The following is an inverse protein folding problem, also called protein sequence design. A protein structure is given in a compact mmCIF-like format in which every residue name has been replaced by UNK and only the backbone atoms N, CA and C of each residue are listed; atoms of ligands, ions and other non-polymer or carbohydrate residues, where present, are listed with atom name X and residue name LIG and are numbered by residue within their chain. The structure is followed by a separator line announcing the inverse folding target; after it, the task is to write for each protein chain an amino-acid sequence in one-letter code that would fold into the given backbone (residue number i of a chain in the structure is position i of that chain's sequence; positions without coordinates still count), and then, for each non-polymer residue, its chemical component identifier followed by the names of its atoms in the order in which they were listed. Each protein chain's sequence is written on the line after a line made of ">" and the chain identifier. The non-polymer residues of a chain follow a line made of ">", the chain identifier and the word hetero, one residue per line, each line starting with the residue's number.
data_IF_447732398512
#
_entry.id   IF_447732398512
#
_cell.length_a   1.000
_cell.length_b   1.000
_cell.length_c   1.000
_cell.angle_alpha   90.00
_cell.angle_beta   90.00
_cell.angle_gamma   90.00
#
_symmetry.space_group_name_H-M   'P 1'
#
loop_
_entity.id
_entity.type
_entity.pdbx_description
1 polymer ?
#
# COMPACT_ATOMS: atom_id res chain seq x y z
N UNK A 1 13.66 -6.20 32.49
CA UNK A 1 13.58 -7.42 31.12
C UNK A 1 13.46 -6.64 29.83
N UNK A 2 14.92 -6.89 29.10
CA UNK A 2 15.01 -6.61 27.78
C UNK A 2 13.87 -7.12 26.83
N UNK A 3 13.04 -6.07 26.04
CA UNK A 3 12.41 -7.03 24.98
C UNK A 3 13.36 -7.79 24.22
N UNK A 4 13.27 -8.94 23.75
CA UNK A 4 14.07 -9.73 23.22
C UNK A 4 13.77 -9.03 21.55
N UNK A 5 15.73 -8.47 21.64
CA UNK A 5 15.76 -7.75 19.94
C UNK A 5 15.67 -8.43 18.54
N UNK A 6 14.29 -8.53 18.35
CA UNK A 6 13.69 -9.45 17.20
C UNK A 6 14.57 -8.74 16.17
N UNK A 7 15.54 -9.74 15.52
CA UNK A 7 15.92 -9.54 14.21
C UNK A 7 14.73 -8.89 12.96
N UNK A 8 14.92 -8.24 12.18
CA UNK A 8 13.91 -7.82 10.84
C UNK A 8 13.79 -9.83 10.52
N UNK A 9 12.42 -10.38 10.32
CA UNK A 9 12.37 -11.21 9.60
C UNK A 9 12.32 -11.47 7.93
N UNK A 10 12.65 -10.07 7.12
CA UNK A 10 13.34 -9.91 6.28
C UNK A 10 14.57 -10.32 5.96
N UNK A 11 14.45 -10.93 4.27
CA UNK A 11 15.97 -11.60 3.73
C UNK A 11 16.91 -10.61 4.38
N UNK A 12 18.80 -11.01 5.11
CA UNK A 12 19.29 -9.29 4.89
C UNK A 12 19.82 -8.86 3.45
N UNK A 13 19.62 -9.72 2.59
CA UNK A 13 19.73 -8.51 1.25
C UNK A 13 18.87 -7.39 1.05
N UNK A 14 17.61 -7.64 1.53
CA UNK A 14 16.66 -6.70 1.19
C UNK A 14 16.71 -5.59 2.00
N UNK A 15 16.84 -5.89 3.51
CA UNK A 15 16.67 -5.22 4.93
C UNK A 15 18.14 -4.21 4.92
N UNK A 16 19.31 -4.77 4.55
CA UNK A 16 20.33 -3.66 4.28
C UNK A 16 20.49 -2.37 3.74
N UNK A 17 19.15 -2.52 2.13
CA UNK A 17 19.37 -1.43 1.11
C UNK A 17 18.53 -0.67 1.55
N UNK A 18 17.41 -1.06 3.09
CA UNK A 18 16.49 -0.35 3.30
C UNK A 18 16.78 1.00 4.38
N UNK A 19 17.13 2.18 3.81
CA UNK A 19 16.99 3.29 4.83
C UNK A 19 15.85 3.13 5.98
N UNK A 20 14.90 3.04 5.58
CA UNK A 20 13.15 2.19 6.34
C UNK A 20 12.60 1.37 6.24
N UNK A 21 12.17 0.74 7.27
CA UNK A 21 11.22 -0.09 7.24
C UNK A 21 9.98 -0.12 6.72
N UNK A 22 9.72 0.32 5.49
CA UNK A 22 8.61 1.29 4.86
C UNK A 22 8.43 1.09 3.23
N UNK A 23 7.23 0.33 3.13
CA UNK A 23 6.98 0.20 1.52
C UNK A 23 5.67 1.72 1.58
N UNK A 24 5.92 2.00 0.73
CA UNK A 24 5.12 3.14 -0.41
C UNK A 24 3.99 2.31 -0.85
N UNK A 25 2.45 2.18 -0.31
CA UNK A 25 1.90 1.48 -0.57
C UNK A 25 1.24 1.60 -2.44
N UNK A 26 1.23 0.61 -2.45
CA UNK A 26 0.10 0.63 -3.92
C UNK A 26 -0.73 1.15 -4.30
N UNK A 27 -1.11 2.41 -5.39
CA UNK A 27 -2.27 2.56 -5.23
C UNK A 27 -2.77 2.98 -6.41
N UNK A 28 -4.18 2.28 -6.57
CA UNK A 28 -5.29 2.45 -7.58
C UNK A 28 -4.79 3.90 -8.80
N UNK A 29 -4.22 4.14 -9.64
CA UNK A 29 -4.07 5.33 -10.79
C UNK A 29 -3.20 6.40 -9.78
N UNK A 30 -2.40 6.14 -9.02
CA UNK A 30 -1.57 7.06 -8.30
C UNK A 30 0.06 6.63 -8.25
N UNK A 31 0.07 5.30 -8.26
CA UNK A 31 1.37 5.11 -8.12
C UNK A 31 1.89 4.84 -9.09
N UNK A 32 3.03 5.37 -9.72
CA UNK A 32 3.49 4.98 -11.31
C UNK A 32 4.58 4.50 -11.08
N UNK A 33 5.50 4.62 -12.68
CA UNK A 33 7.13 4.42 -12.72
C UNK A 33 7.89 5.59 -12.29
N UNK A 34 7.79 7.16 -11.70
CA UNK A 34 8.09 8.12 -10.88
C UNK A 34 8.28 7.95 -9.64
N UNK A 35 7.30 7.93 -9.16
CA UNK A 35 6.83 7.75 -7.62
C UNK A 35 7.62 6.45 -7.19
N UNK A 36 7.45 5.35 -7.76
CA UNK A 36 8.56 4.03 -7.34
C UNK A 36 9.86 4.42 -7.05
N UNK A 37 9.87 4.74 -8.60
CA UNK A 37 11.61 4.71 -8.51
C UNK A 37 12.49 5.94 -7.63
N UNK A 38 11.47 7.37 -7.26
CA UNK A 38 11.85 8.40 -6.27
C UNK A 38 12.08 7.48 -5.11
N UNK A 39 10.95 6.63 -4.43
CA UNK A 39 10.60 6.08 -3.30
C UNK A 39 11.76 4.69 -3.32
N UNK A 40 12.33 4.54 -4.54
CA UNK A 40 13.42 3.35 -4.19
C UNK A 40 14.49 3.81 -4.06
N UNK A 41 14.78 5.05 -4.64
CA UNK A 41 16.45 5.60 -4.44
C UNK A 41 16.41 6.07 -3.42
N UNK A 42 15.42 7.09 -2.49
CA UNK A 42 15.56 7.34 -1.48
C UNK A 42 15.57 6.45 -0.22
N UNK A 43 15.93 5.08 -0.24
CA UNK A 43 15.87 4.32 0.15
C UNK A 43 14.87 3.35 1.55
N UNK A 44 13.43 3.68 0.37
CA UNK A 44 12.28 2.61 0.82
C UNK A 44 11.58 1.63 -0.05
N UNK A 45 11.21 0.62 0.59
CA UNK A 45 10.45 0.27 -1.39
C UNK A 45 9.14 1.06 -1.75
N UNK A 46 9.46 0.57 -2.77
CA UNK A 46 8.41 1.48 -3.48
C UNK A 46 7.30 0.41 -4.83
N UNK A 47 6.12 0.71 -4.21
CA UNK A 47 5.20 -0.28 -4.65
C UNK A 47 3.97 0.29 -5.56
N UNK A 48 3.75 -0.38 -7.09
CA UNK A 48 1.88 0.02 -7.45
C UNK A 48 1.55 -1.70 -7.89
N UNK A 49 0.29 -0.98 -8.12
CA UNK A 49 0.00 -1.74 -8.89
C UNK A 49 -0.08 -2.18 -10.18
N UNK A 50 0.21 -3.47 -10.85
CA UNK A 50 0.11 -4.09 -12.27
C UNK A 50 -0.89 -3.70 -12.72
N UNK A 51 -2.00 -3.49 -12.54
CA UNK A 51 -3.46 -3.00 -13.39
C UNK A 51 -3.40 -0.88 -13.66
N UNK A 52 -2.29 -0.60 -12.85
CA UNK A 52 -2.06 1.12 -13.19
C UNK A 52 -1.47 0.78 -14.96
N UNK A 53 -0.57 0.04 -15.24
CA UNK A 53 0.00 -0.24 -16.65
C UNK A 53 -1.38 -0.67 -17.43
N UNK A 54 -2.04 0.27 -18.61
CA UNK A 54 -2.93 -0.29 -19.34
C UNK A 54 -2.92 -1.81 -20.23
N UNK A 55 -1.50 -1.93 -20.20
CA UNK A 55 -1.53 -3.66 -20.64
C UNK A 55 -0.26 -4.10 -19.94
N UNK A 56 0.21 -5.52 -20.85
CA UNK A 56 1.25 -6.44 -20.09
C UNK A 56 2.92 -5.79 -21.07
N UNK A 57 2.36 -5.08 -22.28
CA UNK A 57 3.55 -4.68 -22.96
C UNK A 57 4.13 -3.42 -21.69
N UNK A 58 2.53 -2.67 -21.73
CA UNK A 58 3.12 -1.52 -20.95
C UNK A 58 3.82 -1.61 -19.44
N UNK A 59 3.54 -2.52 -18.73
CA UNK A 59 3.91 -3.39 -17.65
C UNK A 59 5.21 -3.55 -17.64
N UNK A 60 5.54 -4.25 -18.85
CA UNK A 60 7.20 -4.64 -19.41
C UNK A 60 7.79 -3.10 -19.46
N UNK A 61 7.28 -2.36 -19.82
CA UNK A 61 7.97 -0.89 -20.44
C UNK A 61 8.22 -0.60 -18.90
N UNK A 62 7.17 -0.43 -18.02
CA UNK A 62 7.20 0.08 -16.80
C UNK A 62 8.42 -0.38 -15.76
N UNK A 63 8.60 -2.01 -15.35
CA UNK A 63 9.83 -2.40 -14.72
C UNK A 63 10.79 -2.19 -15.76
N UNK A 64 10.96 -2.40 -16.67
CA UNK A 64 12.72 -1.52 -17.41
C UNK A 64 12.94 -0.37 -16.76
N UNK A 65 11.76 0.45 -16.89
CA UNK A 65 12.21 1.86 -16.63
C UNK A 65 12.78 2.17 -15.47
N UNK A 66 11.92 1.62 -14.43
CA UNK A 66 11.79 1.49 -12.79
C UNK A 66 13.69 0.75 -12.70
N UNK A 67 13.46 0.01 -13.10
CA UNK A 67 15.16 -1.19 -13.18
C UNK A 67 16.29 -0.12 -13.16
N UNK A 68 16.46 0.36 -14.54
CA UNK A 68 17.30 1.10 -15.69
C UNK A 68 17.21 2.81 -14.52
N UNK A 69 16.21 3.13 -14.60
CA UNK A 69 16.61 4.68 -13.38
C UNK A 69 16.97 4.08 -12.06
N UNK A 70 16.68 2.81 -11.44
CA UNK A 70 16.72 2.71 -9.59
C UNK A 70 18.82 2.41 -10.33
N UNK A 71 19.00 1.23 -11.18
CA UNK A 71 20.33 1.21 -11.70
C UNK A 71 21.27 2.34 -11.37
N UNK A 72 21.15 3.64 -12.14
CA UNK A 72 21.42 4.62 -12.26
C UNK A 72 22.41 5.43 -11.11
N UNK A 73 21.63 5.09 -9.55
CA UNK A 73 22.12 5.60 -8.38
C UNK A 73 23.78 4.85 -8.25
N UNK A 74 24.29 4.06 -8.88
CA UNK A 74 25.24 3.61 -8.26
C UNK A 74 25.44 2.89 -7.24
N UNK A 75 24.43 2.51 -6.59
CA UNK A 75 24.42 1.60 -5.60
C UNK A 75 23.30 0.62 -5.20
N UNK A 76 23.25 -0.10 -4.42
CA UNK A 76 21.94 -1.27 -4.21
C UNK A 76 20.95 -0.07 -3.56
N UNK A 77 19.54 -0.05 -4.26
CA UNK A 77 18.09 0.66 -3.75
C UNK A 77 17.58 -0.22 -2.96
N UNK A 78 16.53 0.23 -2.57
CA UNK A 78 15.53 -0.43 -2.00
C UNK A 78 14.70 -1.13 -3.38
N UNK A 79 14.35 -2.02 -3.23
CA UNK A 79 13.57 -2.74 -3.92
C UNK A 79 12.03 -2.13 -4.23
N UNK A 80 11.57 -2.50 -5.98
CA UNK A 80 10.14 -1.87 -6.03
C UNK A 80 9.60 -3.54 -5.91
N UNK A 81 8.47 -2.92 -5.65
CA UNK A 81 7.22 -4.06 -5.38
C UNK A 81 6.26 -4.09 -5.77
N UNK A 82 5.21 -4.80 -7.12
CA UNK A 82 4.47 -4.70 -7.75
C UNK A 82 3.22 -5.17 -6.93
N UNK A 83 1.99 -4.80 -6.77
CA UNK A 83 0.99 -5.46 -6.65
C UNK A 83 0.21 -6.01 -7.49
N UNK A 84 0.06 -7.59 -7.21
CA UNK A 84 -0.59 -8.50 -8.25
C UNK A 84 -1.72 -8.70 -7.57
N UNK A 85 -3.32 -7.86 -8.41
CA UNK A 85 -4.40 -8.27 -8.37
C UNK A 85 -4.92 -9.64 -8.79
N UNK A 86 -4.88 -10.32 -7.91
CA UNK A 86 -5.29 -11.88 -8.33
C UNK A 86 -7.10 -12.26 -8.85
N UNK A 87 -7.67 -11.73 -8.75
CA UNK A 87 -9.44 -11.35 -9.61
C UNK A 87 -9.13 -10.53 -10.80
N UNK A 88 -8.60 -9.82 -11.33
CA UNK A 88 -8.12 -9.30 -12.16
C UNK A 88 -8.24 -9.88 -13.73
N UNK A 89 -8.71 -9.13 -15.00
CA UNK A 89 -8.56 -10.35 -15.80
C UNK A 89 -7.06 -11.04 -16.42
N UNK A 90 -5.89 -9.52 -16.29
CA UNK A 90 -4.42 -10.21 -16.67
C UNK A 90 -3.91 -10.57 -16.00
N UNK A 91 -4.72 -10.72 -14.75
CA UNK A 91 -3.32 -11.68 -13.74
C UNK A 91 -2.27 -12.79 -14.43
N UNK A 92 -2.51 -13.90 -15.24
CA UNK A 92 -1.68 -14.26 -15.71
C UNK A 92 -0.50 -13.82 -16.56
N UNK A 93 -0.96 -12.93 -17.54
CA UNK A 93 -0.35 -12.23 -18.14
C UNK A 93 0.77 -11.46 -17.24
N UNK A 94 0.14 -10.51 -16.35
CA UNK A 94 1.39 -10.02 -15.38
C UNK A 94 1.83 -10.88 -14.56
N UNK A 95 1.80 -11.93 -14.44
CA UNK A 95 2.08 -12.90 -13.32
C UNK A 95 3.73 -13.38 -13.90
N UNK A 96 2.79 -13.38 -15.73
CA UNK A 96 4.27 -14.05 -16.46
C UNK A 96 5.29 -12.81 -16.82
N UNK A 97 4.64 -11.86 -16.98
CA UNK A 97 5.71 -10.63 -16.60
C UNK A 97 6.81 -10.25 -15.58
N UNK A 98 6.28 -10.50 -14.20
CA UNK A 98 6.64 -10.37 -13.57
C UNK A 98 8.11 -11.50 -13.09
N UNK A 99 7.38 -13.18 -13.54
CA UNK A 99 8.47 -13.88 -13.40
C UNK A 99 9.53 -13.25 -14.38
N UNK A 100 9.36 -12.90 -15.67
CA UNK A 100 10.54 -12.49 -16.61
C UNK A 100 11.42 -11.74 -16.29
N UNK A 101 11.02 -10.99 -15.36
CA UNK A 101 11.64 -9.32 -15.04
C UNK A 101 12.26 -10.02 -13.63
N UNK A 102 12.25 -10.93 -12.95
CA UNK A 102 12.92 -11.55 -12.09
C UNK A 102 12.71 -10.76 -10.34
N UNK A 103 11.40 -10.36 -10.39
CA UNK A 103 11.31 -9.34 -9.33
C UNK A 103 11.43 -9.52 -8.10
N UNK A 104 11.91 -8.62 -7.17
CA UNK A 104 12.62 -9.35 -5.66
C UNK A 104 11.29 -9.55 -4.72
N UNK A 105 10.15 -8.54 -5.04
CA UNK A 105 9.02 -8.79 -4.22
C UNK A 105 7.88 -8.65 -5.12
N UNK A 106 7.06 -9.36 -4.51
CA UNK A 106 5.51 -9.10 -5.07
C UNK A 106 4.23 -9.11 -4.26
N UNK A 107 3.11 -8.10 -3.90
CA UNK A 107 2.20 -7.80 -3.41
C UNK A 107 1.04 -8.69 -3.82
N UNK A 108 0.39 -9.40 -3.35
CA UNK A 108 -1.25 -10.33 -3.90
C UNK A 108 -2.29 -9.37 -2.72
N UNK A 109 -3.40 -9.09 -3.75
CA UNK A 109 -4.14 -8.48 -3.43
C UNK A 109 -5.57 -9.21 -3.73
N UNK A 110 -6.91 -9.19 -3.54
CA UNK A 110 -8.01 -9.64 -3.93
C UNK A 110 -8.31 -10.86 -4.50
N UNK A 111 -7.90 -11.86 -3.44
CA UNK A 111 -7.85 -13.36 -3.47
C UNK A 111 -6.53 -13.82 -2.88
N UNK A 112 -6.53 -15.27 -2.80
CA UNK A 112 -6.02 -16.17 -2.42
C UNK A 112 -4.12 -16.08 -3.19
N UNK A 113 -3.20 -16.09 -2.35
CA UNK A 113 -1.89 -15.85 -3.21
C UNK A 113 -1.53 -17.06 -3.99
N UNK A 114 -2.21 -18.33 -3.59
CA UNK A 114 -2.01 -19.52 -3.96
C UNK A 114 -1.33 -19.87 -5.31
N UNK A 115 -1.91 -19.18 -6.50
CA UNK A 115 -1.90 -18.73 -8.10
C UNK A 115 -0.44 -18.13 -8.62
N UNK A 116 -0.22 -17.36 -7.64
CA UNK A 116 1.40 -16.57 -7.86
C UNK A 116 2.50 -17.35 -6.69
N UNK A 117 2.16 -17.68 -6.26
CA UNK A 117 3.09 -18.19 -4.97
C UNK A 117 4.11 -18.89 -6.01
N UNK A 118 4.00 -20.48 -6.07
CA UNK A 118 5.25 -21.18 -6.91
C UNK A 118 6.20 -20.52 -7.91
N UNK A 119 4.82 -19.84 -9.00
CA UNK A 119 5.85 -19.45 -10.36
C UNK A 119 6.88 -18.15 -9.40
N UNK A 120 6.23 -17.44 -8.56
CA UNK A 120 7.36 -16.26 -8.27
C UNK A 120 8.17 -16.66 -7.47
N UNK A 121 8.16 -18.15 -6.46
CA UNK A 121 9.30 -19.01 -6.04
C UNK A 121 10.02 -19.16 -6.45
N UNK A 122 10.19 -19.96 -7.74
CA UNK A 122 10.96 -20.37 -8.65
C UNK A 122 12.04 -19.24 -9.04
N UNK A 123 11.46 -18.11 -8.65
CA UNK A 123 12.85 -17.31 -9.78
C UNK A 123 13.04 -16.37 -8.30
N UNK A 124 13.23 -17.09 -6.93
CA UNK A 124 13.68 -16.01 -5.94
C UNK A 124 12.74 -15.32 -5.46
N UNK A 125 11.70 -14.53 -5.85
CA UNK A 125 10.53 -13.77 -5.44
C UNK A 125 9.64 -13.89 -4.43
N UNK A 126 9.84 -12.91 -2.98
CA UNK A 126 9.37 -12.61 -2.19
C UNK A 126 7.77 -12.33 -2.04
N UNK A 127 6.51 -13.47 -2.09
CA UNK A 127 5.58 -12.78 -1.83
C UNK A 127 4.47 -12.44 -0.74
N UNK A 128 4.30 -11.43 -0.85
CA UNK A 128 3.60 -10.50 0.24
C UNK A 128 1.60 -11.00 0.14
N UNK A 129 1.07 -10.87 1.23
CA UNK A 129 -0.44 -11.43 0.75
C UNK A 129 -0.85 -10.18 1.53
N UNK A 130 -2.25 -9.05 1.16
CA UNK A 130 -3.08 -8.37 2.12
C UNK A 130 -3.95 -9.10 2.48
N UNK A 131 -4.11 -9.05 3.81
CA UNK A 131 -5.01 -9.57 5.03
C UNK A 131 -5.37 -8.65 5.80
N UNK A 132 -7.39 -9.14 5.82
CA UNK A 132 -7.82 -8.09 6.46
C UNK A 132 -9.06 -8.91 7.92
N UNK A 133 -8.37 -9.83 8.17
CA UNK A 133 -8.45 -11.08 9.32
C UNK A 133 -7.96 -12.04 9.40
N UNK A 134 -7.62 -13.00 10.85
CA UNK A 134 -6.98 -14.25 11.10
C UNK A 134 -7.41 -15.21 10.05
N UNK A 135 -8.75 -15.32 9.68
CA UNK A 135 -8.71 -16.28 8.74
C UNK A 135 -8.17 -16.16 7.02
N UNK A 136 -8.26 -14.84 6.96
CA UNK A 136 -7.31 -14.72 5.74
C UNK A 136 -5.81 -14.88 6.28
N UNK A 137 -5.40 -14.26 7.37
CA UNK A 137 -3.82 -14.39 7.71
C UNK A 137 -3.55 -16.15 7.63
N UNK A 138 -4.57 -17.17 8.30
CA UNK A 138 -4.74 -18.65 7.71
C UNK A 138 -4.46 -19.13 6.79
N UNK A 139 -5.50 -18.41 5.70
CA UNK A 139 -4.93 -18.80 4.13
C UNK A 139 -4.01 -19.05 3.15
N UNK A 140 -3.32 -17.79 3.40
CA UNK A 140 -2.43 -17.02 3.12
C UNK A 140 -0.76 -17.83 3.67
N UNK A 141 -0.78 -17.91 4.68
CA UNK A 141 0.09 -18.90 5.40
C UNK A 141 0.12 -20.33 4.43
N UNK A 142 -1.14 -20.96 4.82
CA UNK A 142 -1.45 -22.03 3.82
C UNK A 142 -0.93 -22.21 2.78
N UNK A 143 -0.86 -20.97 1.79
CA UNK A 143 -0.63 -20.90 0.24
C UNK A 143 0.66 -20.56 0.22
N UNK A 144 1.74 -20.43 1.28
CA UNK A 144 2.72 -20.21 1.05
C UNK A 144 3.61 -18.77 0.80
N UNK A 145 2.83 -17.78 1.10
CA UNK A 145 2.74 -16.43 1.38
C UNK A 145 4.04 -16.08 2.31
N UNK A 146 5.36 -15.50 2.18
CA UNK A 146 6.19 -15.77 2.90
C UNK A 146 6.23 -14.00 3.84
N UNK A 147 5.26 -13.40 3.50
CA UNK A 147 5.03 -12.00 4.34
C UNK A 147 3.59 -11.88 4.14
N UNK A 148 2.95 -10.64 5.08
CA UNK A 148 1.34 -10.73 5.57
C UNK A 148 1.12 -9.04 5.74
N UNK A 149 0.45 -8.37 5.13
CA UNK A 149 0.24 -6.88 4.97
C UNK A 149 -1.16 -7.05 5.80
N UNK A 150 -0.82 -6.39 7.43
CA UNK A 150 -2.26 -6.29 7.46
C UNK A 150 -3.13 -4.33 7.49
N UNK A 151 -4.26 -5.58 6.67
CA UNK A 151 -5.20 -4.26 6.06
C UNK A 151 -5.96 -3.75 7.86
N UNK A 152 -6.30 -2.85 8.42
CA UNK A 152 -6.22 -2.33 9.46
C UNK A 152 -7.27 -1.57 9.50
N UNK A 153 -8.11 -0.79 10.61
CA UNK A 153 -9.16 0.52 10.63
C UNK A 153 -8.04 1.40 10.31
N UNK A 154 -8.54 2.49 9.16
CA UNK A 154 -8.11 3.15 9.30
C UNK A 154 -7.09 3.44 8.02
N UNK A 155 -6.67 2.30 7.54
CA UNK A 155 -6.13 2.08 5.80
C UNK A 155 -6.89 3.05 4.97
N UNK A 156 -6.60 3.58 3.92
CA UNK A 156 -6.93 4.31 2.99
C UNK A 156 -7.67 2.95 1.78
N UNK A 157 -8.52 3.53 0.75
CA UNK A 157 -9.26 2.61 0.08
C UNK A 157 -9.83 1.45 0.51
N UNK A 158 -9.75 0.07 0.29
CA UNK A 158 -10.51 -0.87 1.31
C UNK A 158 -9.69 -1.00 2.20
N UNK A 159 -9.85 -1.42 3.46
CA UNK A 159 -9.56 -1.53 4.32
C UNK A 159 -9.73 -2.71 5.37
N UNK A 160 -9.53 -2.64 6.42
CA UNK A 160 -9.88 -3.37 7.56
C UNK A 160 -10.83 -2.99 8.73
N UNK A 161 -11.71 -4.14 9.48
CA UNK A 161 -12.27 -3.22 10.50
C UNK A 161 -11.35 -3.28 11.64
N UNK A 162 -10.54 -4.28 11.59
CA UNK A 162 -9.17 -4.49 12.99
C UNK A 162 -8.67 -3.52 13.61
N UNK A 163 -9.02 -3.24 14.79
CA UNK A 163 -7.67 -2.07 15.50
C UNK A 163 -5.93 -2.75 15.47
N UNK A 164 -5.16 -1.89 15.24
CA UNK A 164 -3.91 -2.08 14.32
C UNK A 164 -3.46 -3.10 15.75
N UNK A 165 -3.00 -2.79 16.74
CA UNK A 165 -2.71 -3.05 17.84
C UNK A 165 -2.59 -4.80 18.03
N UNK A 166 -4.22 -4.84 18.47
CA UNK A 166 -5.08 -6.36 18.61
C UNK A 166 -4.24 -7.23 17.49
N UNK A 167 -4.19 -6.68 15.79
CA UNK A 167 -4.18 -7.29 15.40
C UNK A 167 -2.95 -8.09 14.67
N UNK A 168 -2.22 -7.27 14.59
CA UNK A 168 -0.54 -7.28 15.17
C UNK A 168 -0.02 -8.52 15.69
N UNK A 169 -0.77 -8.47 17.36
CA UNK A 169 -0.53 -9.01 17.98
C UNK A 169 -0.64 -10.66 17.98
N UNK A 170 -2.16 -10.40 17.46
CA UNK A 170 -2.85 -11.74 17.14
C UNK A 170 -2.22 -12.49 15.94
N UNK A 171 -1.99 -11.60 14.80
CA UNK A 171 -1.04 -12.48 13.90
C UNK A 171 0.50 -12.76 14.07
N UNK A 172 1.40 -12.07 15.05
CA UNK A 172 2.31 -12.56 15.24
C UNK A 172 2.40 -14.15 16.38
N UNK A 173 1.21 -14.41 17.05
CA UNK A 173 1.23 -15.42 17.82
C UNK A 173 0.86 -16.77 16.81
N UNK A 174 0.86 -16.69 15.29
CA UNK A 174 0.79 -17.47 14.91
C UNK A 174 1.71 -17.89 13.09
N UNK A 175 2.36 -16.84 13.44
CA UNK A 175 3.21 -16.29 11.93
C UNK A 175 4.89 -15.80 12.43
N UNK A 176 6.05 -15.74 12.28
CA UNK A 176 7.19 -15.59 12.45
C UNK A 176 7.82 -14.85 11.52
N UNK A 177 6.97 -14.71 10.11
CA UNK A 177 7.86 -14.46 8.84
C UNK A 177 7.35 -12.72 8.76
N UNK A 178 7.64 -12.08 8.08
CA UNK A 178 7.60 -10.52 7.80
C UNK A 178 6.09 -10.67 7.98
N UNK A 179 5.83 -9.36 8.91
CA UNK A 179 4.67 -8.71 8.81
C UNK A 179 4.70 -7.01 8.91
N UNK A 180 3.62 -6.46 8.25
CA UNK A 180 3.74 -5.32 7.43
C UNK A 180 2.52 -4.62 8.19
N UNK A 181 2.58 -3.52 8.45
CA UNK A 181 1.62 -2.65 9.16
C UNK A 181 1.00 -1.39 8.28
N UNK A 182 -0.21 -1.99 7.58
CA UNK A 182 -1.00 -1.15 6.91
C UNK A 182 -2.81 -0.10 7.66
N UNK A 183 -2.53 0.97 8.25
CA UNK A 183 -3.38 1.96 8.64
C UNK A 183 -2.99 2.59 9.69
N UNK A 184 -3.08 4.11 9.49
CA UNK A 184 -2.93 4.94 10.59
C UNK A 184 -1.34 5.33 10.58
N UNK A 185 -0.38 4.57 9.78
CA UNK A 185 1.25 5.29 9.73
C UNK A 185 1.25 6.36 9.21
N UNK A 186 1.60 7.35 10.23
CA UNK A 186 1.56 8.56 9.39
C UNK A 186 2.74 8.99 9.24
N UNK A 187 3.69 8.88 10.47
CA UNK A 187 5.16 9.70 10.17
C UNK A 187 6.14 9.02 10.93
N UNK A 188 7.23 9.34 11.42
CA UNK A 188 8.31 8.27 11.38
C UNK A 188 8.57 7.79 13.14
N UNK A 189 7.18 8.56 14.43
CA UNK A 189 6.43 8.20 15.12
C UNK A 189 6.31 6.94 15.66
N UNK A 190 5.06 7.05 14.39
CA UNK A 190 4.22 5.65 14.08
C UNK A 190 4.74 4.54 13.67
N UNK A 191 5.77 4.82 13.17
CA UNK A 191 6.06 3.56 12.16
C UNK A 191 7.29 3.02 13.41
N UNK A 192 7.83 3.76 13.89
CA UNK A 192 8.41 3.27 15.17
C UNK A 192 7.73 2.42 16.40
N UNK A 193 6.36 2.68 16.63
CA UNK A 193 5.52 1.91 17.34
C UNK A 193 5.02 0.99 16.22
N UNK A 194 5.22 0.84 14.97
CA UNK A 194 4.76 -0.07 14.46
C UNK A 194 5.69 -1.19 14.69
N UNK A 195 6.92 -0.86 14.62
CA UNK A 195 8.06 -1.61 14.90
C UNK A 195 8.11 -2.37 16.27
N UNK A 196 7.69 -1.93 17.37
CA UNK A 196 7.80 -1.78 18.79
C UNK A 196 6.85 -3.15 18.80
N UNK A 197 4.78 -2.69 17.90
CA UNK A 197 4.60 -4.06 18.07
C UNK A 197 4.45 -5.25 17.33
N UNK A 198 5.97 -5.56 16.87
CA UNK A 198 6.40 -6.50 16.24
C UNK A 198 6.49 -6.72 14.30
N UNK A 199 6.28 -5.53 14.04
CA UNK A 199 6.35 -5.00 12.35
C UNK A 199 7.67 -5.14 11.90
N UNK A 200 7.25 -5.62 11.07
CA UNK A 200 9.13 -5.85 9.95
C UNK A 200 8.81 -4.07 9.10
N UNK A 201 7.37 -4.13 8.64
CA UNK A 201 7.36 -3.09 7.39
C UNK A 201 6.46 -2.17 8.13
N UNK A 202 6.43 -0.96 8.02
CA UNK A 202 5.26 -0.61 7.66
C UNK A 202 4.28 0.36 6.07
N UNK A 203 3.28 0.52 6.07
CA UNK A 203 2.64 0.45 4.56
C UNK A 203 1.88 2.31 4.99
N UNK A 204 2.85 3.09 3.93
CA UNK A 204 2.07 4.51 3.67
C UNK A 204 1.20 4.56 2.37
N UNK A 205 0.02 5.02 2.58
CA UNK A 205 -0.45 5.44 1.18
C UNK A 205 -0.50 6.82 1.17
N UNK A 206 -1.41 7.47 1.86
CA UNK A 206 -1.85 8.95 2.26
C UNK A 206 -0.70 9.68 2.35
N UNK A 207 0.50 9.84 2.75
CA UNK A 207 1.59 10.53 2.38
C UNK A 207 1.87 10.46 0.77
N UNK A 208 2.43 9.36 0.31
CA UNK A 208 2.86 9.36 -1.41
C UNK A 208 1.66 9.56 -2.14
N UNK A 209 0.03 9.91 -1.77
CA UNK A 209 -0.32 10.29 -3.18
C UNK A 209 -0.13 12.14 -2.70
N UNK A 210 0.47 12.94 -1.89
CA UNK A 210 0.41 13.86 -2.25
C UNK A 210 2.09 14.20 -2.18
N UNK A 211 2.53 13.13 -3.12
CA UNK A 211 4.21 13.40 -3.58
C UNK A 211 3.90 14.09 -5.16
N UNK A 212 5.25 14.66 -5.45
CA UNK A 212 4.56 15.38 -6.28
C UNK A 212 5.25 14.96 -7.36
N UNK A 213 5.54 13.22 -7.31
CA UNK A 213 6.00 11.99 -8.48
C UNK A 213 4.18 11.52 -8.85
N UNK A 214 4.01 11.35 -7.88
CA UNK A 214 2.68 10.17 -7.96
C UNK A 214 1.76 10.97 -8.98
N UNK A 215 0.82 10.00 -9.20
CA UNK A 215 -0.34 9.88 -10.69
C UNK A 215 -1.29 11.08 -10.08
N UNK A 216 -1.68 11.40 -9.17
CA UNK A 216 -2.43 12.41 -8.42
C UNK A 216 -2.85 13.10 -8.87
N UNK A 217 -4.10 13.96 -9.27
CA UNK A 217 -4.16 15.61 -9.71
C UNK A 217 -4.04 16.18 -8.42
N UNK A 218 -3.61 17.60 -8.90
CA UNK A 218 -3.17 18.91 -8.26
C UNK A 218 -4.76 18.66 -7.27
N UNK A 219 -5.65 18.74 -7.79
CA UNK A 219 -7.32 18.74 -6.86
C UNK A 219 -7.11 17.92 -5.72
N UNK A 220 -6.55 16.80 -6.39
CA UNK A 220 -6.68 15.49 -5.17
C UNK A 220 -5.50 15.56 -4.28
N UNK A 221 -4.40 16.11 -4.54
CA UNK A 221 -3.02 16.56 -3.66
C UNK A 221 -3.72 17.64 -2.42
N UNK A 222 -4.08 18.70 -3.28
CA UNK A 222 -4.78 19.83 -2.08
C UNK A 222 -6.06 19.24 -1.17
N UNK A 223 -6.78 18.42 -1.94
CA UNK A 223 -7.54 17.94 -0.77
C UNK A 223 -7.31 17.40 0.57
N UNK A 224 -6.08 16.41 0.21
CA UNK A 224 -5.43 16.12 1.00
C UNK A 224 -4.78 16.52 1.89
N UNK A 225 -4.22 18.14 1.51
CA UNK A 225 -3.05 18.48 2.35
C UNK A 225 -4.63 19.51 3.25
N UNK A 226 -5.54 20.55 2.94
CA UNK A 226 -7.04 20.67 3.26
C UNK A 226 -7.43 20.13 4.03
N UNK A 227 -7.24 18.44 4.16
CA UNK A 227 -8.28 17.49 5.02
C UNK A 227 -7.70 16.96 6.47
N UNK A 228 -8.54 16.65 7.48
CA UNK A 228 -8.10 16.01 8.43
C UNK A 228 -8.62 14.36 8.85
N UNK A 229 -8.30 13.85 9.59
CA UNK A 229 -9.12 12.29 10.18
C UNK A 229 -10.17 12.32 9.94
N UNK A 230 -11.16 13.84 10.60
CA UNK A 230 -12.82 14.12 10.59
C UNK A 230 -13.49 13.70 9.53
N UNK A 231 -12.20 13.97 8.43
CA UNK A 231 -13.04 14.17 6.70
C UNK A 231 -12.86 13.31 6.06
N UNK A 232 -12.33 11.50 6.84
CA UNK A 232 -12.43 10.39 6.60
C UNK A 232 -13.46 9.38 7.04
N UNK A 233 -14.53 9.12 5.59
CA UNK A 233 -15.59 8.15 5.92
C UNK A 233 -15.73 7.10 5.56
N UNK A 234 -15.96 6.10 6.29
CA UNK A 234 -15.72 4.41 5.79
C UNK A 234 -17.67 4.13 5.45
N UNK A 235 -17.30 3.46 4.01
CA UNK A 235 -18.39 3.33 3.67
C UNK A 235 -18.34 1.96 2.28
N UNK A 236 -19.75 1.25 2.09
CA UNK A 236 -19.61 0.33 1.33
C UNK A 236 -19.53 1.14 -0.04
N UNK A 237 -20.67 2.16 0.09
CA UNK A 237 -21.37 2.60 -1.07
C UNK A 237 -20.69 2.52 -2.61
N UNK A 238 -19.24 2.54 -2.65
CA UNK A 238 -18.63 2.94 -3.62
C UNK A 238 -18.23 1.73 -4.50
N UNK A 239 -17.74 0.58 -3.27
CA UNK A 239 -17.18 -0.79 -3.58
C UNK A 239 -17.68 -2.29 -3.17
N UNK A 240 -18.46 -2.23 -2.81
CA UNK A 240 -19.75 -3.15 -1.93
C UNK A 240 -18.80 -3.59 -0.57
N UNK A 241 -17.54 -3.17 -0.73
CA UNK A 241 -16.55 -3.63 0.16
C UNK A 241 -16.44 -2.28 1.84
N UNK A 242 -15.69 -2.08 2.81
CA UNK A 242 -15.48 -1.39 3.89
C UNK A 242 -14.08 -0.80 3.12
N UNK A 243 -14.31 1.02 2.64
CA UNK A 243 -13.61 1.42 2.18
C UNK A 243 -13.55 3.08 3.05
N UNK A 244 -11.65 3.58 2.94
CA UNK A 244 -11.95 4.97 3.90
C UNK A 244 -11.98 5.89 2.30
N UNK A 245 -12.91 6.68 2.37
CA UNK A 245 -13.04 7.53 1.39
C UNK A 245 -12.59 9.12 2.00
N UNK A 246 -12.30 10.18 1.18
CA UNK A 246 -12.50 11.85 1.35
C UNK A 246 -13.92 12.32 1.42
N UNK A 247 -14.58 12.42 2.12
CA UNK A 247 -16.04 12.54 2.16
C UNK A 247 -15.85 14.08 1.25
N UNK A 248 -15.27 15.08 1.03
CA UNK A 248 -14.80 16.62 0.23
C UNK A 248 -14.88 16.13 -0.79
N UNK A 249 -14.50 15.11 -1.37
CA UNK A 249 -14.43 13.89 -2.83
C UNK A 249 -16.21 13.79 -3.25
N UNK A 250 -16.38 13.45 -2.10
CA UNK A 250 -17.94 12.57 -2.24
C UNK A 250 -18.91 13.87 -2.56
N UNK A 251 -18.86 14.85 -1.80
CA UNK A 251 -19.75 16.06 -1.66
C UNK A 251 -18.96 16.98 -3.44
N UNK A 252 -17.74 17.01 -3.31
CA UNK A 252 -17.35 17.57 -4.71
C UNK A 252 -18.13 16.81 -5.69
N UNK A 253 -18.24 15.35 -6.01
CA UNK A 253 -18.69 14.88 -7.45
C UNK A 253 -20.33 14.53 -7.01
N UNK A 254 -20.91 15.54 -6.23
CA UNK A 254 -22.52 15.71 -6.09
C UNK A 254 -23.06 14.82 -5.28
N UNK A 255 -22.55 14.07 -4.55
CA UNK A 255 -23.08 12.99 -4.00
C UNK A 255 -23.12 13.38 -2.41
N UNK A 256 -24.33 13.10 -1.65
CA UNK A 256 -24.59 13.66 -0.37
C UNK A 256 -24.34 12.16 0.53
N UNK A 257 -23.39 12.37 1.19
CA UNK A 257 -22.24 11.27 2.60
C UNK A 257 -23.40 10.70 3.43
N UNK A 258 -24.23 11.68 3.76
CA UNK A 258 -25.66 11.11 5.20
C UNK A 258 -26.61 10.21 4.50
N UNK A 259 -26.75 10.19 2.87
CA UNK A 259 -27.53 9.37 1.58
C UNK A 259 -27.08 8.54 0.81
N UNK A 260 -25.88 7.87 1.23
CA UNK A 260 -24.93 6.85 0.47
C UNK A 260 -25.65 5.29 0.78
N UNK A 261 -25.48 4.90 -0.46
CA UNK A 261 -26.68 3.38 -0.10
C UNK A 261 -25.40 2.16 0.22
N UNK A 262 -25.46 2.32 1.29
CA UNK A 262 -24.58 1.15 2.10
C UNK A 262 -24.78 -0.21 1.93
N UNK A 263 -25.76 -0.91 1.33
CA UNK A 263 -26.04 -1.85 0.87
C UNK A 263 -26.41 -2.88 -0.48
N UNK A 264 -25.59 -2.03 -0.82
CA UNK A 264 -24.90 -2.03 -2.86
C UNK A 264 -23.68 -3.39 -2.73
N UNK A 265 -24.29 -4.22 -3.78
CA UNK A 265 -23.19 -4.99 -3.90
C UNK A 265 -21.99 -5.18 -4.62
N UNK A 266 -20.67 -5.50 -4.50
CA UNK A 266 -19.48 -5.13 -5.05
C UNK A 266 -19.53 -5.12 -6.84
N UNK A 267 -20.57 -6.29 -6.98
CA UNK A 267 -21.18 -6.07 -8.52
C UNK A 267 -21.38 -4.55 -9.08
N UNK A 268 -23.06 -4.45 -8.09
CA UNK A 268 -22.97 -3.36 -8.47
C UNK A 268 -22.71 -1.64 -8.45
N UNK A 269 -22.21 -1.90 -7.18
CA UNK A 269 -20.74 -0.89 -7.12
C UNK A 269 -19.85 -0.56 -8.61
N UNK A 270 -19.32 -1.95 -8.71
CA UNK A 270 -18.76 -2.17 -9.94
C UNK A 270 -19.64 -1.56 -10.92
N UNK A 271 -20.54 -1.93 -11.70
CA UNK A 271 -21.66 -1.27 -12.64
C UNK A 271 -21.50 0.47 -12.16
N UNK A 272 -21.92 1.15 -11.35
CA UNK A 272 -22.66 2.42 -11.04
C UNK A 272 -21.22 3.07 -10.95
N UNK A 273 -20.26 2.38 -10.46
CA UNK A 273 -19.12 3.60 -9.91
C UNK A 273 -17.68 3.23 -10.56
N UNK A 274 -17.66 1.87 -11.31
CA UNK A 274 -16.49 1.11 -12.12
C UNK A 274 -15.34 1.74 -13.21
N UNK A 275 -16.47 3.07 -13.89
CA UNK A 275 -15.38 3.84 -15.02
C UNK A 275 -15.60 3.63 -16.38
N UNK A 276 -16.79 2.42 -16.86
CA UNK A 276 -17.23 2.06 -17.90
C UNK A 276 -18.54 1.97 -18.57
N UNK A 277 -19.50 3.57 -17.42
CA UNK A 277 -20.57 3.71 -17.62
C UNK A 277 -20.89 5.22 -18.60
N UNK A 278 -22.02 3.87 -19.32
CA UNK A 278 -23.03 4.96 -19.71
C UNK A 278 -24.58 5.54 -18.72
N UNK A 279 -23.80 5.29 -17.59
CA UNK A 279 -24.99 5.32 -16.30
C UNK A 279 -24.63 6.86 -15.63
N UNK A 280 -23.91 7.73 -16.25
CA UNK A 280 -23.62 8.97 -15.57
C UNK A 280 -23.46 9.30 -14.24
N UNK A 281 -22.64 8.34 -13.42
CA UNK A 281 -22.36 8.00 -11.98
C UNK A 281 -20.57 8.88 -11.90
N UNK A 282 -20.48 9.67 -10.64
CA UNK A 282 -18.90 9.78 -10.42
C UNK A 282 -18.22 8.43 -9.97
N UNK A 283 -17.17 8.43 -10.31
CA UNK A 283 -16.17 7.02 -11.07
C UNK A 283 -15.37 7.19 -9.71
N UNK A 284 -15.35 5.71 -8.71
CA UNK A 284 -14.63 5.56 -7.76
C UNK A 284 -13.34 5.84 -8.10
N UNK A 285 -12.00 6.18 -7.72
CA UNK A 285 -10.69 6.13 -7.81
C UNK A 285 -10.30 7.64 -8.90
N UNK A 286 -11.18 7.70 -9.07
CA UNK A 286 -11.07 9.21 -10.41
C UNK A 286 -11.51 10.34 -10.38
N UNK A 287 -13.00 10.66 -9.30
CA UNK A 287 -13.56 11.70 -8.51
C UNK A 287 -14.02 11.72 -7.08
N UNK A 288 -14.38 10.13 -6.89
CA UNK A 288 -14.52 9.94 -5.34
C UNK A 288 -12.79 9.40 -4.67
N UNK A 289 -12.31 10.12 -4.13
CA UNK A 289 -10.74 10.09 -3.53
C UNK A 289 -10.99 9.13 -2.50
N UNK A 290 -9.89 8.80 -2.05
CA UNK A 290 -9.81 7.72 -0.92
C UNK A 290 -8.33 8.34 -0.11
N UNK A 291 -8.22 8.21 1.30
CA UNK A 291 -7.28 8.48 2.16
C UNK A 291 -7.63 7.76 3.32
N UNK A 292 -6.45 7.30 4.21
CA UNK A 292 -6.60 6.63 5.64
C UNK A 292 -6.93 7.88 6.70
N UNK A 293 -6.86 7.24 7.91
CA UNK A 293 -6.27 7.99 9.16
C UNK A 293 -5.50 9.17 8.69
N UNK A 294 -3.83 8.82 8.20
CA UNK A 294 -3.16 9.06 7.93
C UNK A 294 -2.97 10.80 7.24
N UNK A 295 -4.32 10.73 7.04
CA UNK A 295 -4.22 12.41 6.38
C UNK A 295 -4.13 13.71 6.97
N UNK A 296 -4.19 13.60 8.30
CA UNK A 296 -3.82 14.83 9.44
C UNK A 296 -2.55 15.47 9.14
N UNK A 297 -1.65 13.96 9.13
CA UNK A 297 -0.25 14.39 8.93
C UNK A 297 0.06 14.89 7.24
N UNK A 298 -0.75 15.26 6.51
CA UNK A 298 -0.55 15.74 4.52
C UNK A 298 0.01 17.13 5.04
N UNK A 299 0.80 17.96 5.20
CA UNK A 299 1.04 19.21 5.48
C UNK A 299 1.28 20.14 4.19
N UNK A 300 1.64 19.38 3.18
CA UNK A 300 2.36 20.11 1.46
C UNK A 300 2.46 18.88 0.78
N UNK A 301 2.56 19.62 -0.05
CA UNK A 301 2.44 18.40 -1.38
C UNK A 301 4.53 18.45 -1.68
N UNK A 302 4.92 17.42 -1.29
CA UNK A 302 6.54 17.78 -1.70
C UNK A 302 6.58 16.26 -2.32
N UNK A 303 8.15 16.05 -2.81
CA UNK A 303 8.98 14.90 -3.03
C UNK A 303 9.06 13.54 -2.71
N UNK A 304 8.56 12.76 -3.37
CA UNK A 304 8.87 11.14 -2.47
C UNK A 304 10.38 11.09 -1.31
N UNK A 305 11.39 11.86 -1.78
CA UNK A 305 12.26 11.94 -1.55
C UNK A 305 12.68 12.76 -0.15
N UNK A 306 11.73 14.06 -0.08
CA UNK A 306 11.80 15.01 1.30
C UNK A 306 10.56 13.94 2.21
N UNK A 307 9.57 13.40 1.80
CA UNK A 307 9.03 12.41 2.54
C UNK A 307 8.95 11.59 3.04
N UNK A 308 10.64 10.71 2.42
CA UNK A 308 11.57 9.38 3.23
C UNK A 308 12.43 10.57 4.03
N UNK A 309 12.77 11.54 3.69
CA UNK A 309 13.90 11.90 4.22
C UNK A 309 12.86 12.57 6.04
N UNK A 310 12.42 13.17 5.77
CA UNK A 310 11.24 13.49 6.93
C UNK A 310 10.84 12.24 8.28
N UNK A 311 10.37 11.10 7.29
CA UNK A 311 10.24 10.56 8.01
C UNK A 311 11.30 9.17 9.07
N UNK A 312 12.37 9.56 8.26
CA UNK A 312 13.81 8.99 8.63
C UNK A 312 14.14 9.69 9.77
N UNK A 313 14.04 11.17 9.82
CA UNK A 313 14.67 11.97 10.93
C UNK A 313 13.77 11.35 11.68
N UNK A 314 12.11 11.88 12.16
CA UNK A 314 10.99 11.35 13.00
C UNK A 314 11.61 9.57 13.44
N UNK A 315 11.48 9.16 12.71
CA UNK A 315 11.52 7.39 13.62
C UNK A 315 13.50 7.65 13.94
N UNK A 316 14.15 7.89 13.80
CA UNK A 316 15.29 7.90 14.30
C UNK A 316 15.18 8.57 16.06
N UNK A 317 14.52 10.09 16.10
CA UNK A 317 14.08 10.72 17.07
C UNK A 317 13.63 9.82 18.41
N UNK A 318 11.99 8.83 17.67
CA UNK A 318 11.12 8.09 18.39
C UNK A 318 12.17 7.06 19.55
N UNK A 319 13.41 6.81 18.57
CA UNK A 319 13.98 5.84 19.23
C UNK A 319 15.26 6.30 20.41
N UNK A 320 15.78 7.43 19.89
CA UNK A 320 16.53 8.42 21.09
C UNK A 320 15.23 8.52 22.11
N UNK A 321 14.28 9.19 22.05
CA UNK A 321 13.22 9.60 23.42
C UNK A 321 12.92 8.16 24.14
N UNK A 322 13.36 6.96 23.72
CA UNK A 322 12.52 5.74 24.24
C UNK A 322 13.67 4.99 24.75
N UNK A 323 15.23 5.32 24.61
CA UNK A 323 16.82 5.23 25.25
C UNK A 323 17.00 6.10 26.83
N UNK A 324 16.32 7.35 26.84
CA UNK A 324 16.74 8.27 28.00
C UNK A 324 15.54 7.76 29.15
#
# INVERSE_FOLDING_TARGET
>A
MHAPDRRSALPAAIAQRLRLPLIAAPMLRISGVDLVTAVCRAGAIGAFPTANAGSVEELDAWLTRIERNVAELGRPAAPHCPNLIIRQPRFKDDLACLVRHRVEMVITSVGSPAAAVQPLHDVGCLVFADIASLRHAEKAIEAGADGLILLTAGAGGQTGWANPFAFVRAVRAMFDGPVVLAGGVTDGTALAAARLLGCDLAYMGTRFIAARESMASDAYRRMLVDSTLDDIMLTKAFTGLDASLLRPSIVAAGLDPANLDESVSEARAREKFGGKNDAGGPRRWIEVWSAGHSVSGVHAVTGAADIVDEIAAQYRLAFEIGAA
#
